data_IF_222054072613
#
_entry.id   IF_222054072613
#
_cell.length_a   1.000
_cell.length_b   1.000
_cell.length_c   1.000
_cell.angle_alpha   90.00
_cell.angle_beta   90.00
_cell.angle_gamma   90.00
#
_symmetry.space_group_name_H-M   'P 1'
#
loop_
_entity.id
_entity.type
_entity.pdbx_description
1 polymer ?
#
# COMPACT_ATOMS: atom_id res chain seq x y z
N UNK A 1 5.19 -0.15 -14.74
CA UNK A 1 5.47 -0.06 -13.40
C UNK A 1 5.07 1.44 -13.12
N UNK A 2 4.06 1.43 -12.13
CA UNK A 2 3.18 2.64 -11.20
C UNK A 2 4.33 3.00 -10.40
N UNK A 3 4.82 4.37 -10.53
CA UNK A 3 5.61 5.00 -9.17
C UNK A 3 4.24 5.44 -8.58
N UNK A 4 4.10 5.17 -6.98
CA UNK A 4 3.96 5.54 -6.30
C UNK A 4 4.73 6.73 -5.47
N UNK A 5 3.83 7.99 -5.02
CA UNK A 5 4.06 8.95 -4.63
C UNK A 5 5.21 8.87 -3.24
N UNK A 6 6.30 9.59 -3.46
CA UNK A 6 6.47 9.72 -1.87
C UNK A 6 5.51 10.45 -0.84
N UNK A 7 5.74 9.79 0.54
CA UNK A 7 4.83 10.38 1.14
C UNK A 7 5.73 11.78 1.88
N UNK A 8 5.35 12.43 2.04
CA UNK A 8 6.11 14.32 2.14
C UNK A 8 5.19 14.96 3.06
N UNK A 9 4.52 14.81 3.15
CA UNK A 9 3.08 15.75 4.03
C UNK A 9 3.55 15.24 5.23
N UNK A 10 3.37 16.59 5.86
CA UNK A 10 3.95 16.86 7.64
C UNK A 10 2.91 15.84 8.39
N UNK A 11 1.60 15.46 8.52
CA UNK A 11 1.03 14.55 8.94
C UNK A 11 1.57 12.59 8.45
N UNK A 12 2.35 12.72 7.78
CA UNK A 12 3.24 11.56 7.16
C UNK A 12 3.85 10.70 8.26
N UNK A 13 4.39 11.32 9.54
CA UNK A 13 5.08 11.02 10.74
C UNK A 13 4.29 10.07 11.87
N UNK A 14 3.25 10.18 11.30
CA UNK A 14 1.98 9.09 12.11
C UNK A 14 1.90 8.05 11.57
N UNK A 15 2.10 7.92 10.51
CA UNK A 15 1.54 6.76 9.68
C UNK A 15 2.47 5.71 9.39
N UNK A 16 2.17 4.35 9.88
CA UNK A 16 3.54 3.41 9.53
C UNK A 16 2.38 2.30 8.16
N UNK A 17 3.74 2.60 6.91
CA UNK A 17 3.36 1.78 6.04
C UNK A 17 4.85 1.15 5.20
N UNK A 18 4.66 -0.13 4.58
CA UNK A 18 5.89 -0.04 4.04
C UNK A 18 6.44 0.50 2.84
N UNK A 19 8.19 0.22 3.12
CA UNK A 19 8.66 1.32 2.19
C UNK A 19 8.39 0.76 0.74
N UNK A 20 8.84 1.76 -0.09
CA UNK A 20 8.45 1.65 -1.80
C UNK A 20 9.69 0.48 -2.40
N UNK A 21 10.20 -0.05 -1.74
CA UNK A 21 11.55 -0.95 -2.21
C UNK A 21 10.84 -2.30 -1.90
N UNK A 22 9.95 -2.45 -0.93
CA UNK A 22 9.13 -3.85 -0.30
C UNK A 22 8.08 -4.17 -1.10
N UNK A 23 7.94 -3.97 -2.13
CA UNK A 23 6.25 -3.60 -3.37
C UNK A 23 6.49 -3.16 -4.35
N UNK A 24 6.07 -3.77 -5.55
CA UNK A 24 6.17 -3.68 -6.93
C UNK A 24 4.47 -3.00 -7.67
N UNK A 25 4.51 -2.03 -7.98
CA UNK A 25 3.12 -1.19 -8.95
C UNK A 25 2.57 -2.15 -9.89
N UNK A 26 2.29 -2.34 -10.70
CA UNK A 26 1.67 -2.14 -12.03
C UNK A 26 0.61 -1.43 -12.70
N UNK A 27 -0.34 -1.83 -13.47
CA UNK A 27 -1.17 -1.35 -13.96
C UNK A 27 -2.81 -2.14 -13.36
N UNK A 28 -2.13 -2.96 -13.41
CA UNK A 28 -3.52 -4.52 -12.90
C UNK A 28 -3.07 -5.13 -11.64
N UNK A 29 -2.41 -5.20 -10.90
CA UNK A 29 -1.98 -6.00 -9.54
C UNK A 29 -0.77 -4.80 -8.78
N UNK A 30 -0.66 -5.21 -7.89
CA UNK A 30 0.62 -5.32 -6.94
C UNK A 30 1.20 -6.28 -5.91
N UNK A 31 2.20 -6.61 -5.81
CA UNK A 31 3.15 -7.66 -5.88
C UNK A 31 3.84 -7.41 -4.86
N UNK A 32 3.69 -8.05 -3.39
CA UNK A 32 4.65 -7.93 -2.57
C UNK A 32 4.68 -8.90 -1.25
N UNK A 33 5.44 -9.13 -0.43
CA UNK A 33 5.53 -10.63 0.73
C UNK A 33 4.37 -10.16 1.73
N UNK A 34 3.89 -11.40 2.29
CA UNK A 34 3.07 -11.19 3.48
C UNK A 34 3.17 -10.47 4.56
N UNK A 35 4.42 -10.13 5.16
CA UNK A 35 5.01 -8.80 6.34
C UNK A 35 4.73 -7.30 5.62
N UNK A 36 4.99 -7.23 4.58
CA UNK A 36 4.77 -6.56 3.82
C UNK A 36 3.27 -5.77 3.74
N UNK A 37 2.49 -6.78 3.22
CA UNK A 37 0.78 -6.44 4.05
C UNK A 37 0.46 -6.43 4.65
N UNK A 38 1.01 -6.78 6.03
CA UNK A 38 1.16 -6.87 7.45
C UNK A 38 1.58 -5.45 7.41
N UNK A 39 2.46 -4.64 6.86
CA UNK A 39 2.72 -3.39 7.59
C UNK A 39 1.57 -2.20 7.01
N UNK A 40 0.67 -2.77 6.51
CA UNK A 40 -0.43 -1.79 5.71
C UNK A 40 -1.50 -1.44 6.72
N UNK A 41 -2.30 -0.74 7.10
CA UNK A 41 -3.19 -0.22 7.82
C UNK A 41 -4.21 -0.74 7.07
N UNK A 42 -5.10 -1.49 8.14
CA UNK A 42 -6.56 -2.51 7.33
C UNK A 42 -7.34 -0.89 7.23
N UNK A 43 -8.34 -0.73 6.37
CA UNK A 43 -9.42 -0.04 5.98
C UNK A 43 -10.40 -0.64 5.26
N UNK A 44 -10.71 -1.74 5.68
CA UNK A 44 -11.91 -2.82 5.07
C UNK A 44 -13.04 -2.26 5.14
N UNK A 45 -13.31 -1.34 5.53
CA UNK A 45 -15.09 -0.74 5.65
C UNK A 45 -15.20 0.79 5.97
N UNK A 46 -14.01 1.68 5.84
CA UNK A 46 -13.78 3.08 5.82
C UNK A 46 -12.35 3.20 4.93
N UNK A 47 -12.42 4.37 4.88
CA UNK A 47 -11.46 5.31 4.06
C UNK A 47 -10.42 6.38 5.08
N UNK A 48 -8.93 6.09 5.37
CA UNK A 48 -8.43 6.74 5.50
C UNK A 48 -8.29 8.37 5.61
N UNK A 49 -8.82 8.91 6.76
CA UNK A 49 -8.35 9.86 7.35
C UNK A 49 -7.49 10.38 7.37
N UNK A 50 -6.74 11.93 6.96
CA UNK A 50 -5.45 12.85 6.28
C UNK A 50 -5.62 12.51 5.34
N UNK A 51 -5.79 12.89 4.15
CA UNK A 51 -5.57 12.54 2.74
C UNK A 51 -4.47 13.24 2.02
N UNK A 52 -3.59 13.00 2.07
CA UNK A 52 -1.89 13.29 1.00
C UNK A 52 -1.45 12.37 0.49
N UNK A 53 -0.65 12.37 -0.59
CA UNK A 53 -0.49 11.57 -1.59
C UNK A 53 0.76 10.33 -0.97
N UNK A 54 1.09 9.32 -1.57
CA UNK A 54 1.79 8.47 -1.00
C UNK A 54 1.35 7.64 0.19
N UNK A 55 0.25 8.08 0.71
CA UNK A 55 -0.46 7.36 1.69
C UNK A 55 -1.03 5.72 1.13
N UNK A 56 -0.58 4.74 1.98
CA UNK A 56 -0.55 3.25 1.41
C UNK A 56 -1.66 2.78 2.72
N UNK A 57 -2.55 2.15 1.88
CA UNK A 57 -3.56 1.37 3.24
C UNK A 57 -4.03 0.00 2.47
N UNK A 58 -4.61 -1.37 3.28
CA UNK A 58 -4.94 -2.39 2.77
C UNK A 58 -6.42 -2.26 2.77
N UNK A 59 -7.42 -2.90 1.52
CA UNK A 59 -8.91 -2.92 1.67
C UNK A 59 -9.13 -4.50 1.64
N UNK A 60 -10.19 -5.09 2.35
CA UNK A 60 -10.57 -6.80 1.89
C UNK A 60 -11.36 -6.54 0.57
N UNK A 61 -10.85 -7.59 -0.22
CA UNK A 61 -12.43 -7.20 -1.27
C UNK A 61 -12.41 -8.91 -1.42
N UNK A 62 -13.19 -9.34 -0.29
CA UNK A 62 -13.42 -10.88 0.18
C UNK A 62 -12.47 -12.28 0.64
N UNK A 63 -13.19 -12.52 0.65
CA UNK A 63 -12.18 -13.91 1.34
C UNK A 63 -10.56 -13.98 1.02
N UNK A 64 -9.78 -13.87 2.05
CA UNK A 64 -8.47 -13.83 1.50
C UNK A 64 -7.90 -13.29 0.46
N UNK A 65 -8.40 -12.34 -0.18
CA UNK A 65 -8.15 -11.09 -1.06
C UNK A 65 -7.88 -10.20 -0.42
N UNK A 66 -6.95 -8.85 -1.18
CA UNK A 66 -6.53 -7.52 -0.27
C UNK A 66 -6.62 -6.95 -1.35
N UNK A 67 -6.50 -5.48 -1.44
CA UNK A 67 -6.16 -4.63 -2.31
C UNK A 67 -5.58 -3.57 -1.62
N UNK A 68 -4.16 -2.94 -2.10
CA UNK A 68 -3.45 -2.29 -1.86
C UNK A 68 -4.27 -1.02 -2.47
N UNK A 69 -4.23 0.23 -1.64
CA UNK A 69 -4.96 0.95 -2.12
C UNK A 69 -3.89 2.33 -1.53
N UNK A 70 -4.20 3.31 -2.26
CA UNK A 70 -3.31 4.77 -2.06
C UNK A 70 -4.10 5.82 -2.50
N UNK A 71 -3.14 6.89 -1.44
CA UNK A 71 -3.41 8.24 -2.34
C UNK A 71 -2.63 8.69 -3.05
N UNK A 72 -3.01 8.93 -4.60
CA UNK A 72 -2.04 9.27 -5.48
C UNK A 72 -2.26 11.06 -5.95
N UNK A 73 -1.75 11.90 -7.06
CA UNK A 73 -1.94 12.98 -6.99
C UNK A 73 -2.72 13.02 -7.99
N UNK A 74 -3.55 14.50 -7.80
CA UNK A 74 -5.09 14.95 -8.29
C UNK A 74 -4.39 16.10 -9.60
N UNK A 75 -5.15 16.35 -10.92
CA UNK A 75 -5.08 17.74 -10.98
C UNK A 75 -5.54 18.56 -10.55
N UNK A 76 -6.47 18.97 -9.43
CA UNK A 76 -6.87 20.01 -8.60
C UNK A 76 -5.75 19.67 -6.83
N UNK A 77 -4.98 20.84 -7.04
CA UNK A 77 -3.60 20.67 -6.09
C UNK A 77 -4.31 20.52 -4.35
N UNK A 78 -5.60 20.62 -4.28
CA UNK A 78 -6.41 20.30 -2.60
C UNK A 78 -6.74 19.42 -2.66
N UNK A 79 -6.68 18.05 -3.88
CA UNK A 79 -7.51 17.02 -3.78
C UNK A 79 -6.05 15.86 -4.28
N UNK A 80 -6.63 14.38 -3.42
CA UNK A 80 -6.12 13.32 -3.95
C UNK A 80 -6.61 12.23 -4.47
N UNK A 81 -6.34 11.55 -5.37
CA UNK A 81 -6.82 10.48 -6.53
C UNK A 81 -7.05 9.39 -5.20
N UNK A 82 -7.75 8.18 -5.27
CA UNK A 82 -7.78 7.28 -4.73
C UNK A 82 -7.82 5.86 -5.69
N UNK A 83 -6.93 5.17 -5.85
CA UNK A 83 -6.60 4.22 -6.39
C UNK A 83 -6.31 2.75 -5.47
N UNK A 84 -6.05 1.48 -6.55
CA UNK A 84 -5.96 0.42 -5.57
C UNK A 84 -5.66 -0.47 -7.11
N UNK A 85 -5.05 -1.99 -6.75
CA UNK A 85 -4.95 -2.93 -6.99
C UNK A 85 -4.87 -4.24 -6.45
N UNK A 86 -4.99 -5.17 -6.91
CA UNK A 86 -5.36 -6.46 -6.34
C UNK A 86 -3.76 -6.48 -5.57
N UNK A 87 -4.10 -7.47 -4.43
CA UNK A 87 -2.14 -7.96 -4.11
C UNK A 87 -2.13 -9.13 -4.28
N UNK A 88 -0.98 -9.34 -5.30
CA UNK A 88 -0.58 -10.78 -5.05
C UNK A 88 0.43 -10.65 -4.32
N UNK A 89 0.37 -11.69 -3.75
CA UNK A 89 1.51 -12.24 -2.23
C UNK A 89 2.34 -13.26 -3.36
N UNK A 90 3.39 -12.87 -2.75
CA UNK A 90 5.08 -13.52 -3.18
C UNK A 90 5.63 -14.40 -2.02
N UNK A 91 6.02 -15.50 -1.52
CA UNK A 91 6.96 -16.09 -0.82
C UNK A 91 8.36 -15.80 -0.99
N UNK A 92 8.42 -14.87 0.30
CA UNK A 92 9.89 -14.41 0.89
C UNK A 92 10.94 -15.64 1.16
N UNK A 93 11.16 -16.27 -0.02
CA UNK A 93 12.69 -17.57 0.58
C UNK A 93 13.58 -17.05 1.35
N UNK A 94 13.76 -15.51 1.47
CA UNK A 94 15.22 -15.35 2.02
C UNK A 94 14.76 -14.88 3.69
N UNK A 95 13.93 -14.99 4.15
CA UNK A 95 13.52 -15.05 5.56
C UNK A 95 13.16 -16.59 5.96
N UNK A 96 12.55 -16.74 5.46
CA UNK A 96 12.33 -18.58 5.77
C UNK A 96 14.01 -19.57 6.47
N UNK A 97 15.23 -19.11 6.21
CA UNK A 97 16.02 -19.52 6.47
C UNK A 97 16.83 -19.13 7.88
N UNK A 98 16.14 -18.15 9.21
CA UNK A 98 16.93 -17.85 9.74
C UNK A 98 16.26 -18.84 11.16
N UNK A 99 16.29 -20.11 11.23
CA UNK A 99 16.02 -21.08 12.50
C UNK A 99 16.56 -22.07 11.56
N UNK A 100 17.81 -22.41 11.64
CA UNK A 100 19.02 -23.53 11.41
C UNK A 100 19.83 -23.54 12.24
#
# INVERSE_FOLDING_TARGET
MIELPQMTHPHSRHWNQPRLDELAVYDDIAIMDQSTLECLSDYSTTIPTGAYEGKMWRRSNGPDKWLLCWYGLSEDPDKVSINSRPIRLIRNKDKDKKWN
#
